data_IF_639316458913
#
_entry.id   IF_639316458913
#
_cell.length_a   1.000
_cell.length_b   1.000
_cell.length_c   1.000
_cell.angle_alpha   90.00
_cell.angle_beta   90.00
_cell.angle_gamma   90.00
#
_symmetry.space_group_name_H-M   'P 1'
#
loop_
_entity.id
_entity.type
_entity.pdbx_description
1 polymer ?
#
# COMPACT_ATOMS: atom_id res chain seq x y z
N UNK A 1 -10.29 -10.40 9.33
CA UNK A 1 -9.18 -11.58 9.07
C UNK A 1 -7.15 -11.03 8.76
N UNK A 2 -6.74 -11.55 9.32
CA UNK A 2 -5.27 -11.56 9.10
C UNK A 2 -4.65 -12.83 8.30
N UNK A 3 -3.45 -11.42 7.25
CA UNK A 3 -3.26 -12.06 5.82
C UNK A 3 -2.02 -13.11 6.77
N UNK A 4 -2.07 -14.43 5.97
CA UNK A 4 -1.05 -15.86 6.38
C UNK A 4 -0.22 -15.36 5.44
N UNK A 5 1.38 -16.03 6.04
CA UNK A 5 2.47 -16.07 5.09
C UNK A 5 2.47 -15.93 3.48
N UNK A 6 1.56 -16.70 2.82
CA UNK A 6 1.27 -16.58 1.42
C UNK A 6 0.76 -15.73 0.68
N UNK A 7 0.17 -15.18 1.69
CA UNK A 7 -1.16 -14.27 0.69
C UNK A 7 0.19 -12.98 0.70
N UNK A 8 0.72 -12.19 1.83
CA UNK A 8 2.15 -11.39 2.44
C UNK A 8 2.85 -11.72 1.27
N UNK A 9 3.60 -12.99 0.76
CA UNK A 9 4.46 -12.98 -0.18
C UNK A 9 3.67 -12.91 -1.83
N UNK A 10 2.35 -13.30 -1.98
CA UNK A 10 2.12 -12.90 -3.29
C UNK A 10 1.95 -11.28 -3.71
N UNK A 11 1.53 -10.98 -2.33
CA UNK A 11 1.59 -9.42 -2.87
C UNK A 11 3.23 -8.42 -2.84
N UNK A 12 3.94 -9.09 -2.08
CA UNK A 12 5.52 -8.53 -2.71
C UNK A 12 5.72 -9.43 -3.89
N UNK A 13 5.50 -10.67 -4.48
CA UNK A 13 5.92 -11.03 -5.64
C UNK A 13 4.99 -10.06 -6.99
N UNK A 14 3.77 -9.86 -6.65
CA UNK A 14 3.31 -8.77 -7.69
C UNK A 14 3.85 -7.42 -7.78
N UNK A 15 4.39 -6.99 -6.89
CA UNK A 15 4.81 -5.80 -6.87
C UNK A 15 6.41 -5.37 -7.29
N UNK A 16 6.78 -6.97 -7.47
CA UNK A 16 8.12 -7.31 -7.62
C UNK A 16 8.05 -7.68 -9.22
N UNK A 17 7.18 -7.85 -9.42
CA UNK A 17 6.97 -8.21 -11.12
C UNK A 17 6.54 -7.00 -11.73
N UNK A 18 5.62 -6.15 -10.90
CA UNK A 18 5.49 -4.75 -11.90
C UNK A 18 6.55 -3.67 -12.20
N UNK A 19 7.52 -4.05 -11.07
CA UNK A 19 8.46 -3.26 -11.04
C UNK A 19 9.44 -3.62 -11.87
N UNK A 20 9.80 -5.47 -12.56
CA UNK A 20 10.41 -6.03 -12.95
C UNK A 20 9.99 -5.49 -14.73
N UNK A 21 9.00 -5.82 -14.71
CA UNK A 21 8.40 -5.56 -16.40
C UNK A 21 8.37 -3.74 -16.93
N UNK A 22 8.35 -2.99 -15.65
CA UNK A 22 8.40 -1.46 -15.66
C UNK A 22 9.74 -1.03 -16.35
N UNK A 23 10.42 -1.38 -16.67
CA UNK A 23 11.71 -0.66 -17.24
C UNK A 23 12.00 0.57 -17.99
N UNK A 24 10.62 0.44 -19.26
CA UNK A 24 10.49 1.21 -20.11
C UNK A 24 9.51 2.68 -19.24
N UNK A 25 8.84 1.58 -18.57
CA UNK A 25 7.53 2.53 -18.14
C UNK A 25 7.65 3.91 -17.76
N UNK A 26 6.83 5.08 -17.62
CA UNK A 26 7.11 6.25 -16.86
C UNK A 26 6.62 5.73 -15.80
N UNK A 27 7.43 6.36 -14.60
CA UNK A 27 7.41 5.95 -13.37
C UNK A 27 5.77 6.13 -12.49
N UNK A 28 5.37 7.46 -12.67
CA UNK A 28 3.70 7.48 -12.53
C UNK A 28 2.64 6.37 -12.83
N UNK A 29 2.84 6.05 -14.06
CA UNK A 29 2.46 5.11 -14.65
C UNK A 29 2.55 3.43 -13.64
N UNK A 30 3.49 3.27 -13.73
CA UNK A 30 3.85 2.30 -12.50
C UNK A 30 3.85 2.39 -11.03
N UNK A 31 3.37 3.57 -10.48
CA UNK A 31 3.12 3.82 -9.08
C UNK A 31 1.57 3.58 -9.47
N UNK A 32 1.24 4.28 -10.23
CA UNK A 32 -0.70 3.47 -10.54
C UNK A 32 -0.97 1.97 -10.36
N UNK A 33 -0.52 1.24 -10.90
CA UNK A 33 -0.11 0.14 -11.03
C UNK A 33 -0.04 -0.72 -9.35
N UNK A 34 1.08 0.12 -8.83
CA UNK A 34 1.54 -0.60 -8.02
C UNK A 34 -0.05 -0.43 -6.91
N UNK A 35 -0.02 1.08 -6.69
CA UNK A 35 -1.18 1.60 -5.76
C UNK A 35 -2.44 0.44 -5.93
N UNK A 36 -3.06 0.03 -7.13
CA UNK A 36 -4.03 -0.61 -7.61
C UNK A 36 -3.99 -2.14 -7.19
N UNK A 37 -2.67 -2.13 -7.21
CA UNK A 37 -2.78 -3.46 -6.62
C UNK A 37 -2.56 -3.96 -4.78
N UNK A 38 -1.68 -2.92 -4.27
CA UNK A 38 -1.85 -2.51 -2.76
C UNK A 38 -2.92 -2.41 -2.17
N UNK A 39 -3.98 -1.31 -2.98
CA UNK A 39 -5.09 -0.64 -2.11
C UNK A 39 -6.04 -2.39 -2.52
N UNK A 40 -6.32 -2.87 -3.40
CA UNK A 40 -7.05 -4.38 -3.08
C UNK A 40 -6.72 -5.11 -2.48
N UNK A 41 -5.90 -5.45 -2.09
CA UNK A 41 -5.26 -5.74 -1.17
C UNK A 41 -5.24 -5.71 0.57
N UNK A 42 -5.11 -4.29 0.22
CA UNK A 42 -5.14 -3.57 1.60
C UNK A 42 -6.57 -3.91 1.42
N UNK A 43 -8.05 -3.67 0.77
CA UNK A 43 -9.64 -3.66 1.10
C UNK A 43 -9.71 -4.86 1.34
N UNK A 44 -9.07 -5.49 1.05
CA UNK A 44 -9.32 -7.37 1.34
C UNK A 44 -9.42 -7.72 3.11
N UNK A 45 -7.81 -7.39 3.30
CA UNK A 45 -7.64 -7.60 4.56
C UNK A 45 -7.73 -6.57 5.15
N UNK A 46 -8.74 -5.06 5.13
CA UNK A 46 -8.96 -4.44 6.43
C UNK A 46 -9.57 -4.67 7.52
N UNK A 47 -10.47 -5.33 7.34
CA UNK A 47 -11.17 -5.95 8.61
C UNK A 47 -11.03 -6.65 9.62
N UNK A 48 -9.73 -6.47 10.01
CA UNK A 48 -8.51 -7.40 10.83
C UNK A 48 -7.62 -7.32 11.17
N UNK A 49 -6.77 -7.52 12.29
CA UNK A 49 -6.28 -7.75 12.93
C UNK A 49 -4.81 -7.57 11.94
N UNK A 50 -4.37 -6.93 10.68
CA UNK A 50 -3.44 -6.99 9.75
C UNK A 50 -2.42 -5.79 9.73
N UNK A 51 -2.41 -5.27 10.93
CA UNK A 51 -1.59 -3.68 10.76
C UNK A 51 -0.01 -3.93 11.21
N UNK A 52 0.12 -5.32 11.54
CA UNK A 52 2.00 -5.69 11.30
C UNK A 52 2.34 -6.05 10.08
N UNK A 53 1.38 -7.32 9.36
CA UNK A 53 1.45 -7.36 7.70
C UNK A 53 1.50 -5.84 6.86
N UNK A 54 0.30 -5.21 7.38
CA UNK A 54 0.71 -3.97 6.47
C UNK A 54 1.59 -3.09 6.58
N UNK A 55 2.58 -3.25 7.20
CA UNK A 55 3.84 -2.38 7.50
C UNK A 55 4.78 -3.11 7.31
N UNK A 56 4.81 -4.45 7.18
CA UNK A 56 5.62 -5.40 6.41
C UNK A 56 5.36 -5.09 5.21
N UNK A 57 4.86 -4.81 3.92
CA UNK A 57 4.18 -4.36 3.00
C UNK A 57 4.64 -3.03 2.40
N UNK A 58 4.34 -2.15 2.98
CA UNK A 58 4.54 -1.13 2.84
C UNK A 58 5.94 -0.63 3.13
N UNK A 59 6.70 -1.15 3.89
CA UNK A 59 7.93 -1.01 4.35
C UNK A 59 9.05 -1.58 3.36
N UNK A 60 8.43 -2.69 2.37
CA UNK A 60 8.41 -3.48 0.94
C UNK A 60 8.44 -2.82 -0.20
N UNK A 61 7.53 -2.21 -0.21
CA UNK A 61 6.89 -1.45 -1.58
C UNK A 61 8.07 0.14 -1.37
N UNK A 62 7.89 0.67 -0.47
CA UNK A 62 8.85 1.76 -0.47
C UNK A 62 10.23 1.92 -0.55
N UNK A 63 10.78 0.64 -0.42
CA UNK A 63 12.12 0.20 -0.51
C UNK A 63 12.26 -0.26 -1.69
N UNK A 64 10.91 -1.07 -2.44
CA UNK A 64 11.01 -1.25 -3.84
C UNK A 64 11.35 0.12 -4.94
N UNK A 65 10.27 0.51 -4.71
CA UNK A 65 10.07 1.89 -5.19
C UNK A 65 11.33 2.67 -5.24
N UNK A 66 12.03 3.12 -4.42
CA UNK A 66 13.48 3.89 -3.93
C UNK A 66 14.64 3.26 -4.88
N UNK A 67 14.15 1.78 -5.04
CA UNK A 67 15.64 1.03 -5.52
C UNK A 67 15.11 1.70 -6.80
N UNK A 68 13.73 1.21 -7.59
CA UNK A 68 13.74 1.35 -9.28
C UNK A 68 14.19 2.84 -9.38
N UNK A 69 13.63 3.92 -8.61
CA UNK A 69 13.78 5.41 -8.61
C UNK A 69 15.51 5.31 -8.82
N UNK A 70 16.36 4.87 -7.99
CA UNK A 70 18.03 5.13 -7.75
C UNK A 70 18.74 4.55 -8.83
N UNK A 71 18.07 3.35 -9.54
CA UNK A 71 18.18 2.96 -10.63
C UNK A 71 18.11 3.40 -11.67
N UNK A 72 17.30 3.76 -12.00
CA UNK A 72 16.63 5.15 -13.26
C UNK A 72 17.45 6.04 -13.47
N UNK A 73 17.80 6.99 -11.86
CA UNK A 73 18.92 7.98 -12.41
C UNK A 73 20.00 7.53 -11.87
N UNK A 74 20.71 6.39 -11.28
CA UNK A 74 22.15 5.81 -11.91
C UNK A 74 22.60 6.10 -13.42
N UNK A 75 21.74 5.82 -13.46
CA UNK A 75 21.99 5.44 -15.47
C UNK A 75 22.54 7.42 -15.90
N UNK A 76 22.09 8.35 -14.79
CA UNK A 76 22.31 9.73 -14.98
C UNK A 76 23.90 10.51 -14.03
N UNK A 77 24.74 9.18 -13.28
CA UNK A 77 25.90 9.94 -12.36
C UNK A 77 25.57 10.88 -11.51
N UNK A 78 24.96 10.83 -10.25
CA UNK A 78 25.68 11.17 -8.96
C UNK A 78 24.46 11.17 -7.68
N UNK A 79 25.25 10.55 -6.52
CA UNK A 79 24.50 10.51 -4.74
C UNK A 79 23.15 9.49 -5.10
N UNK A 80 23.16 9.36 -3.23
CA UNK A 80 22.82 8.22 -2.69
C UNK A 80 21.50 8.46 -1.97
N UNK A 81 20.75 6.98 -2.19
CA UNK A 81 20.17 6.43 -1.11
C UNK A 81 18.85 7.24 -0.71
N UNK A 82 18.55 7.10 0.49
CA UNK A 82 17.00 7.46 1.52
C UNK A 82 16.97 8.93 1.26
N UNK A 83 17.94 9.66 1.40
CA UNK A 83 18.16 11.18 1.50
C UNK A 83 17.24 11.36 0.27
N UNK A 84 17.33 11.20 -1.04
CA UNK A 84 17.47 11.79 -2.09
C UNK A 84 15.70 11.45 -2.45
N UNK A 85 14.75 10.53 -2.27
CA UNK A 85 13.77 9.84 -2.35
C UNK A 85 12.78 10.30 -0.88
N UNK A 86 12.69 11.38 -0.23
CA UNK A 86 11.96 11.34 0.84
C UNK A 86 10.67 10.93 1.02
N UNK A 87 9.89 10.31 2.07
CA UNK A 87 8.71 10.12 2.31
C UNK A 87 7.85 11.15 1.60
N UNK A 88 8.32 12.45 1.57
CA UNK A 88 7.20 13.53 1.16
C UNK A 88 7.46 13.61 -0.21
N UNK A 89 8.23 12.90 -0.77
CA UNK A 89 8.22 12.42 -2.63
C UNK A 89 7.42 11.32 -2.74
N UNK A 90 7.65 10.51 -2.28
CA UNK A 90 7.11 9.43 -2.56
C UNK A 90 5.60 9.22 -2.47
N UNK A 91 4.99 10.11 -1.53
CA UNK A 91 3.46 10.50 -1.29
C UNK A 91 2.98 11.32 -1.43
N UNK A 92 3.89 12.90 -1.68
CA UNK A 92 2.84 14.41 -2.69
C UNK A 92 3.70 13.68 -3.46
N UNK A 93 4.40 13.72 -4.41
CA UNK A 93 5.13 13.90 -5.90
C UNK A 93 4.66 12.65 -6.43
N UNK A 94 5.10 11.30 -5.83
CA UNK A 94 4.58 10.57 -6.88
C UNK A 94 2.92 9.76 -6.70
N UNK A 95 2.51 10.31 -5.29
CA UNK A 95 1.20 9.66 -5.29
C UNK A 95 1.18 8.30 -4.67
N UNK A 96 2.20 7.50 -3.67
CA UNK A 96 2.50 6.41 -3.65
C UNK A 96 0.96 5.93 -2.53
N UNK A 97 0.75 4.83 -2.70
CA UNK A 97 -0.53 4.32 -1.66
C UNK A 97 -0.08 4.91 0.13
N UNK A 98 -0.82 5.07 0.30
CA UNK A 98 -0.49 5.95 1.89
C UNK A 98 -1.62 5.13 3.20
N UNK A 99 -2.88 4.75 2.31
CA UNK A 99 -4.08 4.15 3.63
C UNK A 99 -3.87 2.72 4.21
N UNK A 100 -2.66 2.90 4.76
CA UNK A 100 -2.27 1.54 5.94
C UNK A 100 -3.28 0.95 7.15
N UNK A 101 -4.35 2.21 7.53
CA UNK A 101 -4.95 1.96 8.83
C UNK A 101 -6.24 0.60 8.35
N UNK A 102 -6.04 -0.18 9.22
CA UNK A 102 -6.74 -1.12 9.62
C UNK A 102 -8.27 -0.63 10.18
N UNK A 103 -9.01 -0.88 9.94
CA UNK A 103 -10.60 -0.98 10.07
C UNK A 103 -10.53 -1.81 11.51
N UNK A 104 -10.92 -1.29 12.51
CA UNK A 104 -11.84 -2.38 13.79
C UNK A 104 -12.97 -3.19 12.98
N UNK A 105 -12.97 -4.13 13.31
CA UNK A 105 -14.26 -4.73 13.05
C UNK A 105 -15.10 -4.10 14.22
N UNK A 106 -16.33 -3.00 13.53
CA UNK A 106 -17.38 -2.31 14.17
C UNK A 106 -18.11 -3.63 14.72
N UNK A 107 -18.00 -3.72 16.33
CA UNK A 107 -18.20 -4.74 17.21
C UNK A 107 -20.10 -4.19 17.45
N UNK A 108 -20.52 -5.52 17.96
CA UNK A 108 -22.16 -5.24 17.51
C UNK A 108 -22.97 -4.46 18.18
N UNK A 109 -22.36 -3.00 18.33
CA UNK A 109 -22.78 -1.76 18.45
C UNK A 109 -23.17 -0.95 17.47
N UNK A 110 -22.65 -0.94 16.39
CA UNK A 110 -22.98 -0.28 15.61
C UNK A 110 -24.52 -0.87 14.77
N UNK A 111 -24.77 -1.92 14.88
CA UNK A 111 -26.03 -3.03 14.41
C UNK A 111 -26.60 -2.50 15.62
N UNK A 112 -26.41 -2.35 17.29
CA UNK A 112 -27.34 -1.57 18.13
C UNK A 112 -27.82 -0.28 18.09
N UNK A 113 -27.19 0.68 17.11
CA UNK A 113 -27.27 1.69 17.19
C UNK A 113 -28.57 1.84 15.88
N UNK A 114 -28.29 1.23 14.84
CA UNK A 114 -28.44 0.88 13.70
C UNK A 114 -30.48 1.01 13.67
N UNK A 115 -30.16 -0.19 14.34
CA UNK A 115 -31.71 -0.90 14.69
C UNK A 115 -32.08 0.00 15.65
N UNK A 116 -31.95 0.80 17.03
CA UNK A 116 -32.30 1.44 17.82
C UNK A 116 -32.65 2.91 17.28
N UNK A 117 -32.07 3.30 15.65
CA UNK A 117 -32.10 4.28 15.66
C UNK A 117 -33.89 4.16 14.38
N UNK A 118 -33.62 2.88 13.95
CA UNK A 118 -35.03 2.53 12.92
C UNK A 118 -36.01 2.35 13.52
N UNK A 119 -36.12 2.57 15.03
CA UNK A 119 -37.15 2.12 15.49
C UNK A 119 -37.48 3.48 16.57
N UNK A 120 -37.32 4.82 16.29
CA UNK A 120 -37.29 6.18 16.65
C UNK A 120 -37.94 6.76 15.40
N UNK A 121 -38.50 6.25 14.38
CA UNK A 121 -39.17 7.07 13.69
C UNK A 121 -40.60 6.65 13.65
N UNK A 122 -41.26 7.97 13.69
CA UNK A 122 -42.73 7.91 13.97
C UNK A 122 -43.86 7.30 13.01
#
# INVERSE_FOLDING_TARGET
>A
MTPKKKARQAIKAKIRDIIRHGGSTPAVKLIAKLNAAVAGWVNYFRVGNASRAFSEVRDYLEMKVRTLLTRRKRRQKRSVGRRRWSNEYLYGVLGLYWDWKTRPLSGAEEFRVKVAVARQDP
#
